data_IF_983324234679
#
_entry.id   IF_983324234679
#
_cell.length_a   1.000
_cell.length_b   1.000
_cell.length_c   1.000
_cell.angle_alpha   90.00
_cell.angle_beta   90.00
_cell.angle_gamma   90.00
#
_symmetry.space_group_name_H-M   'P 1'
#
loop_
_entity.id
_entity.type
_entity.pdbx_description
1 polymer ?
#
# COMPACT_ATOMS: atom_id res chain seq x y z
N UNK A 1 -7.34 15.13 30.25
CA UNK A 1 -6.52 15.66 28.93
C UNK A 1 -6.40 16.80 29.06
N UNK A 2 -5.36 17.39 28.28
CA UNK A 2 -5.51 18.82 28.12
C UNK A 2 -5.38 18.64 26.59
N UNK A 3 -6.20 19.90 25.80
CA UNK A 3 -6.26 19.86 24.44
C UNK A 3 -5.40 19.83 23.80
N UNK A 4 -4.02 20.87 23.72
CA UNK A 4 -3.00 20.94 23.92
C UNK A 4 -2.26 20.10 23.69
N UNK A 5 -2.03 18.78 25.01
CA UNK A 5 -1.01 17.51 24.63
C UNK A 5 -1.31 16.77 23.80
N UNK A 6 -3.27 16.57 23.62
CA UNK A 6 -3.80 15.35 22.12
C UNK A 6 -3.40 16.55 21.45
N UNK A 7 -3.36 17.51 20.58
CA UNK A 7 -2.74 17.86 19.32
C UNK A 7 -1.43 17.82 19.19
N UNK A 8 -0.56 17.91 20.47
CA UNK A 8 0.89 17.63 20.00
C UNK A 8 1.49 16.02 19.78
N UNK A 9 0.06 15.42 20.36
CA UNK A 9 0.37 13.73 19.95
C UNK A 9 0.56 13.24 18.73
N UNK A 10 -1.17 13.90 18.24
CA UNK A 10 -1.38 14.19 17.22
C UNK A 10 -0.84 14.41 15.82
N UNK A 11 0.23 15.58 16.17
CA UNK A 11 0.51 16.16 15.09
C UNK A 11 2.11 15.30 14.69
N UNK A 12 2.49 14.86 16.22
CA UNK A 12 3.78 14.04 16.25
C UNK A 12 3.93 12.54 15.53
N UNK A 13 2.44 11.81 15.58
CA UNK A 13 2.08 10.22 15.22
C UNK A 13 2.14 11.05 13.46
N UNK A 14 1.40 12.37 13.16
CA UNK A 14 1.58 12.45 12.03
C UNK A 14 2.90 12.25 10.89
N UNK A 15 3.49 13.11 12.30
CA UNK A 15 4.72 13.59 11.39
C UNK A 15 5.82 12.35 11.56
N UNK A 16 5.51 11.45 12.53
CA UNK A 16 6.36 10.32 12.31
C UNK A 16 5.81 9.39 11.00
N UNK A 17 4.69 9.20 10.78
CA UNK A 17 3.94 8.64 9.68
C UNK A 17 4.29 9.20 8.16
N UNK A 18 4.54 10.39 8.64
CA UNK A 18 5.40 11.66 7.22
C UNK A 18 6.60 10.72 7.07
N UNK A 19 7.45 10.58 8.23
CA UNK A 19 9.05 10.03 7.60
C UNK A 19 8.80 8.96 7.60
N UNK A 20 8.17 8.01 7.77
CA UNK A 20 7.96 6.30 7.29
C UNK A 20 7.28 6.33 5.89
N UNK A 21 6.55 7.73 5.95
CA UNK A 21 6.44 6.89 3.92
C UNK A 21 7.05 7.76 3.30
N UNK A 22 7.81 8.97 3.32
CA UNK A 22 8.63 9.25 2.58
C UNK A 22 9.71 7.97 2.45
N UNK A 23 10.57 7.25 3.84
CA UNK A 23 11.52 6.24 3.46
C UNK A 23 10.90 5.46 2.53
N UNK A 24 9.86 5.19 2.80
CA UNK A 24 9.10 3.92 2.14
C UNK A 24 9.13 4.39 0.59
N UNK A 25 8.52 5.71 0.31
CA UNK A 25 8.74 5.91 -1.24
C UNK A 25 10.30 5.74 -1.73
N UNK A 26 10.83 6.06 -0.80
CA UNK A 26 12.44 6.00 -1.64
C UNK A 26 13.33 4.77 -1.69
N UNK A 27 12.70 3.53 -0.67
CA UNK A 27 13.22 2.29 -1.19
C UNK A 27 11.99 1.78 -2.08
N UNK A 28 11.14 2.04 -2.28
CA UNK A 28 10.08 1.24 -3.57
C UNK A 28 10.90 2.06 -4.91
N UNK A 29 11.07 3.11 -4.67
CA UNK A 29 11.67 4.22 -6.16
C UNK A 29 13.03 3.73 -6.59
N UNK A 30 13.46 3.26 -5.24
CA UNK A 30 14.90 2.08 -5.92
C UNK A 30 14.60 0.72 -6.21
N UNK A 31 13.42 0.16 -5.41
CA UNK A 31 13.30 -1.31 -6.24
C UNK A 31 12.40 -1.02 -7.79
N UNK A 32 12.22 -0.29 -8.06
CA UNK A 32 11.65 0.61 -9.29
C UNK A 32 12.47 0.54 -10.11
N UNK A 33 13.46 1.38 -9.66
CA UNK A 33 14.71 1.38 -10.94
C UNK A 33 15.50 0.17 -10.64
N UNK A 34 15.95 -0.62 -9.44
CA UNK A 34 16.89 -1.69 -10.01
C UNK A 34 15.66 -2.85 -10.36
N UNK A 35 14.42 -2.93 -10.56
CA UNK A 35 13.81 -4.11 -11.32
C UNK A 35 14.31 -3.94 -12.92
N UNK A 36 13.77 -3.02 -13.10
CA UNK A 36 13.46 -1.91 -14.38
C UNK A 36 14.98 -2.09 -14.79
N UNK A 37 15.77 -1.32 -14.61
CA UNK A 37 17.16 -2.17 -14.65
C UNK A 37 17.99 -3.24 -15.06
N UNK A 38 17.29 -3.78 -14.50
CA UNK A 38 17.75 -5.77 -14.74
C UNK A 38 16.79 -6.34 -15.33
N UNK A 39 16.13 -6.19 -15.64
CA UNK A 39 14.76 -6.44 -16.95
C UNK A 39 15.22 -6.29 -18.22
N UNK A 40 15.69 -4.78 -18.40
CA UNK A 40 16.22 -4.29 -19.61
C UNK A 40 17.68 -4.70 -19.99
N UNK A 41 18.77 -5.17 -19.11
CA UNK A 41 19.84 -5.49 -18.97
C UNK A 41 19.57 -7.15 -19.79
N UNK A 42 19.23 -7.74 -18.92
CA UNK A 42 18.85 -9.41 -18.73
C UNK A 42 18.54 -9.65 -20.38
N UNK A 43 16.84 -8.76 -21.00
CA UNK A 43 16.71 -9.24 -22.08
C UNK A 43 17.08 -8.30 -23.29
N UNK A 44 17.87 -7.27 -23.08
CA UNK A 44 19.05 -6.99 -24.26
C UNK A 44 20.28 -7.46 -24.15
N UNK A 45 20.77 -8.62 -23.31
CA UNK A 45 22.10 -8.88 -23.61
C UNK A 45 20.89 -10.40 -24.47
N UNK A 46 19.87 -10.84 -24.52
CA UNK A 46 19.63 -11.83 -25.65
C UNK A 46 19.22 -11.23 -27.10
N UNK A 47 19.48 -10.24 -27.18
CA UNK A 47 19.54 -10.40 -28.24
C UNK A 47 17.88 -10.54 -29.58
N UNK A 48 17.23 -10.48 -29.01
CA UNK A 48 16.16 -10.38 -29.18
C UNK A 48 15.25 -9.25 -30.35
N UNK A 49 14.88 -9.51 -31.23
CA UNK A 49 14.33 -8.42 -32.16
C UNK A 49 12.94 -8.87 -32.81
N UNK A 50 11.84 -8.16 -32.49
CA UNK A 50 10.76 -8.43 -33.39
C UNK A 50 10.69 -8.21 -34.83
N UNK A 51 10.28 -8.76 -35.24
CA UNK A 51 10.13 -9.14 -36.78
C UNK A 51 9.54 -7.43 -37.49
N UNK A 52 10.08 -7.23 -38.39
CA UNK A 52 10.01 -5.91 -39.32
C UNK A 52 8.40 -6.14 -39.60
N UNK A 53 7.36 -4.95 -39.64
CA UNK A 53 6.06 -4.84 -39.88
C UNK A 53 5.60 -5.47 -41.39
N UNK A 54 6.52 -5.23 -42.02
CA UNK A 54 6.80 -6.14 -43.25
C UNK A 54 6.88 -7.60 -44.02
N UNK A 55 7.25 -8.17 -42.54
CA UNK A 55 7.60 -9.36 -42.38
C UNK A 55 6.28 -10.39 -42.71
N UNK A 56 6.39 -11.45 -43.10
CA UNK A 56 5.41 -12.74 -43.61
C UNK A 56 5.40 -13.12 -42.22
N UNK A 57 6.38 -12.99 -41.40
CA UNK A 57 6.41 -13.96 -39.93
C UNK A 57 5.57 -13.45 -38.74
N UNK A 58 4.81 -12.22 -39.02
CA UNK A 58 4.05 -11.37 -38.29
C UNK A 58 2.38 -10.66 -38.98
N UNK A 59 2.25 -11.40 -40.19
CA UNK A 59 1.14 -10.99 -41.54
C UNK A 59 -0.14 -11.53 -40.62
N UNK A 60 -0.07 -12.73 -39.97
CA UNK A 60 -1.12 -13.19 -39.61
C UNK A 60 -2.02 -12.39 -38.29
N UNK A 61 -3.10 -12.58 -38.69
CA UNK A 61 -4.07 -11.73 -37.49
C UNK A 61 -3.72 -12.05 -35.51
N UNK A 62 -2.96 -13.40 -35.73
CA UNK A 62 -2.60 -13.84 -34.16
C UNK A 62 -1.54 -13.24 -33.89
N UNK A 63 -0.88 -12.31 -34.70
CA UNK A 63 0.58 -11.56 -34.32
C UNK A 63 0.14 -10.25 -33.98
N UNK A 64 -0.94 -9.44 -34.10
CA UNK A 64 -1.40 -8.05 -34.47
C UNK A 64 -1.12 -7.42 -33.75
N UNK A 65 -0.33 -7.90 -31.95
CA UNK A 65 -0.02 -7.53 -30.90
C UNK A 65 1.28 -6.90 -31.18
N UNK A 66 1.80 -7.68 -31.89
CA UNK A 66 3.64 -7.80 -32.46
C UNK A 66 3.94 -6.26 -33.01
N UNK A 67 3.14 -6.00 -34.11
CA UNK A 67 3.05 -4.65 -34.87
C UNK A 67 3.15 -3.23 -34.14
N UNK A 68 2.94 -3.28 -32.34
CA UNK A 68 3.07 -2.10 -31.89
C UNK A 68 4.76 -1.99 -31.51
N UNK A 69 5.45 -3.35 -31.52
CA UNK A 69 6.90 -3.57 -31.20
C UNK A 69 7.92 -4.13 -32.38
N UNK A 70 7.17 -3.71 -33.85
CA UNK A 70 8.16 -3.87 -34.93
C UNK A 70 9.34 -3.72 -34.80
N UNK A 71 10.24 -4.04 -35.60
CA UNK A 71 11.92 -3.90 -35.55
C UNK A 71 12.42 -3.31 -34.48
N UNK A 72 11.53 -3.13 -33.14
CA UNK A 72 12.59 -2.58 -32.05
C UNK A 72 12.77 -4.49 -31.45
N UNK A 73 13.81 -4.39 -30.70
CA UNK A 73 14.86 -4.77 -29.62
C UNK A 73 13.73 -4.84 -28.34
N UNK A 74 13.88 -6.20 -27.84
CA UNK A 74 13.18 -6.82 -27.07
C UNK A 74 13.83 -6.94 -25.53
N UNK A 75 13.48 -5.37 -24.77
CA UNK A 75 14.06 -5.16 -23.43
C UNK A 75 13.42 -4.66 -22.23
N UNK A 76 11.69 -4.45 -22.32
CA UNK A 76 10.76 -4.64 -21.46
C UNK A 76 9.59 -5.83 -21.50
N UNK A 77 9.57 -6.03 -19.90
CA UNK A 77 8.32 -6.95 -19.58
C UNK A 77 7.30 -6.61 -20.48
N UNK A 78 6.71 -5.72 -20.50
CA UNK A 78 5.38 -5.40 -21.56
C UNK A 78 5.86 -6.20 -23.14
N UNK A 79 7.13 -6.18 -23.33
CA UNK A 79 7.43 -6.57 -24.90
C UNK A 79 7.72 -7.77 -24.71
N UNK A 80 8.41 -8.65 -23.65
CA UNK A 80 8.71 -10.07 -23.34
C UNK A 80 7.35 -11.33 -22.76
N UNK A 81 6.41 -10.05 -22.51
CA UNK A 81 4.74 -10.48 -22.97
C UNK A 81 4.24 -10.67 -24.12
N UNK A 82 4.38 -9.62 -25.05
CA UNK A 82 4.06 -10.03 -26.16
C UNK A 82 4.38 -10.96 -27.16
N UNK A 83 5.90 -11.34 -27.33
CA UNK A 83 7.13 -11.99 -27.69
C UNK A 83 6.17 -13.20 -27.38
N UNK A 84 6.17 -13.60 -25.88
CA UNK A 84 6.01 -14.68 -24.96
C UNK A 84 4.89 -15.38 -25.66
N UNK A 85 3.52 -14.50 -25.77
CA UNK A 85 2.50 -15.18 -26.10
C UNK A 85 1.70 -15.00 -27.17
N UNK A 86 2.42 -14.18 -27.99
CA UNK A 86 1.83 -13.98 -29.73
C UNK A 86 2.99 -14.53 -30.67
N UNK A 87 4.45 -14.19 -30.42
CA UNK A 87 5.07 -14.94 -31.26
C UNK A 87 5.55 -16.53 -30.49
N UNK A 88 6.47 -17.06 -29.62
CA UNK A 88 6.71 -18.20 -29.20
C UNK A 88 5.09 -19.40 -29.22
N UNK A 89 4.17 -18.73 -28.62
CA UNK A 89 2.78 -19.56 -28.20
C UNK A 89 2.55 -19.75 -29.74
N UNK A 90 2.22 -19.06 -30.74
CA UNK A 90 2.09 -19.27 -32.12
C UNK A 90 2.59 -20.06 -32.74
N UNK A 91 3.93 -20.06 -32.77
CA UNK A 91 4.82 -21.20 -33.36
C UNK A 91 4.96 -22.54 -32.67
N UNK A 92 4.87 -22.61 -31.51
CA UNK A 92 4.95 -23.81 -30.57
C UNK A 92 3.68 -25.04 -30.96
N UNK A 93 2.38 -24.10 -31.30
CA UNK A 93 1.00 -24.07 -31.22
C UNK A 93 1.16 -25.35 -32.69
N UNK A 94 1.89 -24.50 -33.94
CA UNK A 94 1.77 -24.95 -35.22
C UNK A 94 2.66 -26.55 -35.16
N UNK A 95 4.09 -26.17 -34.06
CA UNK A 95 4.98 -27.11 -34.27
C UNK A 95 4.42 -27.98 -32.72
N UNK A 96 3.58 -28.13 -32.54
CA UNK A 96 3.24 -29.04 -31.63
C UNK A 96 1.91 -29.74 -32.34
N UNK A 97 1.18 -29.27 -33.47
CA UNK A 97 -0.22 -29.65 -34.18
C UNK A 97 -0.97 -29.72 -33.21
N UNK A 98 -1.21 -28.07 -32.60
CA UNK A 98 -2.13 -27.87 -31.15
C UNK A 98 -2.01 -28.68 -30.06
N UNK A 99 -0.84 -29.26 -29.83
CA UNK A 99 -0.89 -30.20 -28.27
C UNK A 99 0.34 -29.61 -27.23
N UNK A 100 -0.01 -29.60 -26.47
CA UNK A 100 1.32 -29.30 -25.42
C UNK A 100 1.90 -29.95 -25.32
N UNK A 101 3.16 -29.47 -25.05
CA UNK A 101 4.41 -30.23 -24.18
C UNK A 101 3.85 -31.68 -23.51
N UNK A 102 3.22 -31.06 -22.48
CA UNK A 102 3.04 -32.55 -22.02
C UNK A 102 2.24 -33.70 -22.84
N UNK A 103 1.41 -33.23 -23.28
CA UNK A 103 0.87 -34.58 -24.43
C UNK A 103 1.62 -34.86 -25.31
N UNK A 104 2.59 -34.14 -26.14
CA UNK A 104 3.71 -34.74 -26.92
C UNK A 104 5.02 -35.71 -26.27
N UNK A 105 5.13 -35.46 -24.85
CA UNK A 105 6.10 -36.00 -24.25
C UNK A 105 5.56 -37.27 -23.61
N UNK A 106 4.09 -37.72 -23.24
CA UNK A 106 3.45 -38.72 -23.02
C UNK A 106 3.25 -39.63 -24.60
N UNK A 107 3.24 -38.97 -25.82
CA UNK A 107 3.15 -39.72 -26.80
C UNK A 107 4.38 -40.58 -27.25
N UNK A 108 6.05 -39.76 -26.76
CA UNK A 108 6.81 -40.34 -26.78
C UNK A 108 7.56 -40.97 -26.29
N UNK A 109 7.22 -41.13 -25.03
CA UNK A 109 7.23 -42.21 -23.89
C UNK A 109 6.86 -43.56 -24.79
N UNK A 110 5.45 -43.51 -25.01
CA UNK A 110 4.84 -44.39 -25.53
C UNK A 110 5.21 -45.14 -26.71
N UNK A 111 6.14 -44.44 -28.03
CA UNK A 111 6.64 -44.41 -28.80
C UNK A 111 8.41 -44.17 -29.27
N UNK A 112 9.08 -44.90 -27.57
CA UNK A 112 10.46 -44.79 -27.75
C UNK A 112 11.39 -44.70 -29.03
N UNK A 113 11.10 -45.05 -30.20
CA UNK A 113 12.04 -45.74 -31.42
C UNK A 113 11.36 -44.26 -32.57
N UNK A 114 10.38 -43.88 -32.27
CA UNK A 114 9.78 -42.35 -33.00
C UNK A 114 10.84 -41.58 -32.87
N UNK A 115 12.01 -41.56 -33.86
CA UNK A 115 13.23 -40.02 -33.21
C UNK A 115 12.30 -38.81 -33.62
N UNK A 116 11.32 -38.70 -35.03
CA UNK A 116 10.97 -37.65 -34.95
C UNK A 116 9.91 -37.03 -34.07
N UNK A 117 9.33 -37.68 -33.29
CA UNK A 117 8.44 -36.82 -32.21
C UNK A 117 9.13 -37.19 -30.98
N UNK A 118 10.57 -37.63 -30.83
CA UNK A 118 11.36 -36.90 -30.12
C UNK A 118 12.09 -35.42 -30.20
N UNK A 119 12.33 -35.37 -31.42
CA UNK A 119 12.61 -33.83 -32.10
C UNK A 119 11.78 -32.85 -31.62
N UNK A 120 10.64 -33.20 -32.09
CA UNK A 120 9.91 -32.41 -31.71
C UNK A 120 9.77 -31.56 -30.43
N UNK A 121 9.14 -33.21 -29.60
CA UNK A 121 9.40 -32.79 -28.27
C UNK A 121 10.41 -31.82 -27.64
N UNK A 122 11.51 -31.86 -27.91
CA UNK A 122 13.06 -31.07 -27.50
C UNK A 122 12.78 -30.00 -27.86
N UNK A 123 11.85 -29.50 -29.24
CA UNK A 123 11.56 -28.25 -30.02
C UNK A 123 10.66 -27.76 -28.94
N UNK A 124 9.47 -28.09 -28.49
CA UNK A 124 8.74 -27.65 -27.95
C UNK A 124 8.64 -27.29 -26.55
N UNK A 125 9.71 -28.45 -25.93
CA UNK A 125 10.64 -28.21 -24.47
C UNK A 125 10.75 -26.74 -24.53
N UNK A 126 12.13 -26.56 -25.61
CA UNK A 126 12.90 -25.31 -25.66
C UNK A 126 11.96 -24.12 -25.84
N UNK A 127 11.00 -24.05 -26.77
CA UNK A 127 10.15 -22.84 -26.78
C UNK A 127 9.07 -22.81 -25.49
N UNK A 128 8.80 -23.05 -25.04
CA UNK A 128 7.96 -23.74 -23.83
C UNK A 128 8.95 -23.32 -22.51
N UNK A 129 10.15 -23.03 -22.84
CA UNK A 129 11.31 -22.76 -21.41
C UNK A 129 11.85 -21.47 -21.59
N UNK A 130 11.98 -20.94 -22.95
CA UNK A 130 11.97 -20.04 -23.25
C UNK A 130 10.69 -18.42 -23.68
N UNK A 131 9.34 -19.23 -23.57
CA UNK A 131 8.40 -18.49 -22.80
C UNK A 131 8.16 -18.46 -21.84
N UNK A 132 8.74 -19.24 -21.31
CA UNK A 132 8.53 -19.42 -19.60
C UNK A 132 9.79 -18.19 -19.23
N UNK A 133 10.43 -18.03 -19.50
CA UNK A 133 11.62 -17.01 -18.84
C UNK A 133 10.88 -15.76 -19.33
N UNK A 134 10.14 -15.44 -20.22
CA UNK A 134 10.27 -14.31 -21.06
C UNK A 134 8.97 -13.47 -20.08
N UNK A 135 7.82 -14.73 -19.87
CA UNK A 135 7.01 -14.67 -18.74
C UNK A 135 7.64 -14.01 -17.12
N UNK A 136 8.63 -14.87 -16.83
CA UNK A 136 9.17 -14.08 -15.74
C UNK A 136 9.53 -13.12 -16.01
N UNK A 137 9.82 -12.40 -16.96
CA UNK A 137 10.41 -11.13 -17.30
C UNK A 137 9.68 -10.23 -16.85
N UNK A 138 8.28 -10.39 -17.59
CA UNK A 138 6.79 -9.29 -17.86
C UNK A 138 6.53 -9.75 -16.39
N UNK A 139 6.82 -10.64 -15.79
CA UNK A 139 6.00 -10.65 -14.11
C UNK A 139 6.82 -9.59 -13.24
N UNK A 140 8.50 -9.71 -13.32
CA UNK A 140 9.50 -9.04 -12.58
C UNK A 140 9.24 -7.14 -13.20
N UNK A 141 8.85 -7.07 -14.55
CA UNK A 141 8.74 -5.42 -14.94
C UNK A 141 7.44 -5.18 -14.78
N UNK A 142 6.27 -6.19 -14.37
CA UNK A 142 5.31 -5.38 -13.82
C UNK A 142 5.12 -5.30 -12.67
N UNK A 143 6.17 -5.55 -11.54
CA UNK A 143 6.22 -5.70 -10.27
C UNK A 143 7.28 -4.42 -10.15
N UNK A 144 8.17 -4.44 -10.67
CA UNK A 144 8.97 -2.61 -10.76
C UNK A 144 8.21 -1.98 -11.46
N UNK A 145 6.88 -1.58 -11.96
CA UNK A 145 5.97 -0.64 -12.49
C UNK A 145 5.42 -0.33 -10.58
N UNK A 146 4.67 -1.54 -10.53
CA UNK A 146 3.50 -1.42 -9.28
C UNK A 146 4.50 -1.02 -8.03
N UNK A 147 5.66 -0.84 -8.03
CA UNK A 147 6.44 -0.55 -6.60
C UNK A 147 6.67 0.89 -7.12
N UNK A 148 7.15 1.64 -8.37
CA UNK A 148 6.66 2.93 -9.35
C UNK A 148 5.76 3.83 -8.73
N UNK A 149 4.59 2.73 -9.15
CA UNK A 149 3.24 3.62 -8.66
C UNK A 149 3.33 3.88 -7.11
N UNK A 150 3.38 2.65 -6.15
CA UNK A 150 3.27 2.80 -5.04
C UNK A 150 4.36 4.14 -4.16
N UNK A 151 5.13 4.50 -5.15
CA UNK A 151 6.87 5.22 -4.31
C UNK A 151 5.70 6.42 -4.85
N UNK A 152 5.05 6.76 -5.69
CA UNK A 152 4.62 8.40 -6.39
C UNK A 152 3.61 8.33 -4.84
N UNK A 153 2.38 7.37 -4.90
CA UNK A 153 1.46 7.43 -3.61
C UNK A 153 1.96 7.39 -2.13
N UNK A 154 3.37 6.82 -1.93
CA UNK A 154 3.88 7.27 -1.05
C UNK A 154 4.58 8.67 -0.55
N UNK A 155 4.70 9.46 -1.22
CA UNK A 155 5.32 10.75 -1.66
C UNK A 155 3.95 11.45 -1.40
N UNK A 156 3.29 11.72 -1.72
CA UNK A 156 2.10 12.06 -1.69
C UNK A 156 1.10 12.15 -0.65
N UNK A 157 1.20 10.77 -0.28
CA UNK A 157 0.53 10.61 1.26
C UNK A 157 1.42 11.18 2.03
N UNK A 158 3.04 11.18 2.71
CA UNK A 158 4.06 11.60 3.32
C UNK A 158 3.47 13.22 2.96
N UNK A 159 3.68 13.96 1.86
CA UNK A 159 3.77 15.57 2.24
C UNK A 159 2.58 15.82 2.38
N UNK A 160 1.73 15.13 1.95
CA UNK A 160 -0.03 15.69 2.95
C UNK A 160 0.09 15.01 4.55
N UNK A 161 0.67 14.02 4.88
CA UNK A 161 0.88 14.17 6.48
C UNK A 161 2.30 15.13 6.67
N UNK A 162 2.77 15.69 6.15
CA UNK A 162 3.62 16.78 6.59
C UNK A 162 3.51 17.86 7.09
N UNK A 163 2.34 18.82 6.10
CA UNK A 163 1.78 19.44 6.10
C UNK A 163 0.24 19.50 6.94
N UNK A 164 -0.40 18.44 7.14
CA UNK A 164 -0.94 18.02 8.22
C UNK A 164 -0.49 18.08 9.97
N UNK A 165 0.68 17.14 10.17
CA UNK A 165 1.40 17.80 11.08
C UNK A 165 1.91 19.05 11.38
N UNK A 166 2.38 19.73 10.26
CA UNK A 166 2.52 20.93 10.64
C UNK A 166 1.81 22.11 10.84
N UNK A 167 0.58 21.74 10.15
CA UNK A 167 -0.78 22.64 10.70
C UNK A 167 -1.19 22.48 12.39
N UNK A 168 -1.12 21.12 12.62
CA UNK A 168 -1.92 20.43 13.92
C UNK A 168 -0.53 21.25 15.39
N UNK A 169 0.93 21.69 15.15
CA UNK A 169 2.00 21.69 15.48
C UNK A 169 1.58 23.64 15.77
N UNK A 170 1.01 23.89 14.36
CA UNK A 170 1.00 25.41 14.64
C UNK A 170 -0.41 25.46 15.41
N UNK A 171 -1.32 24.73 15.71
CA UNK A 171 -2.79 24.67 16.38
C UNK A 171 -2.44 24.80 17.36
N UNK A 172 -2.14 23.89 17.86
CA UNK A 172 -1.26 23.02 19.16
C UNK A 172 -0.69 24.49 20.21
N UNK A 173 0.07 25.15 19.18
CA UNK A 173 1.28 26.19 19.54
C UNK A 173 0.12 27.77 19.79
N UNK A 174 -1.08 27.64 18.75
CA UNK A 174 -2.00 28.91 19.58
C UNK A 174 -2.94 28.36 20.32
N UNK A 175 -3.20 27.12 20.73
CA UNK A 175 -4.26 27.17 21.82
C UNK A 175 -3.79 27.36 23.10
N UNK A 176 -4.83 27.69 24.50
CA UNK A 176 -4.44 28.13 25.60
C UNK A 176 -4.74 27.17 26.27
N UNK A 177 -3.53 27.21 27.70
CA UNK A 177 -3.40 26.04 28.47
C UNK A 177 -4.89 25.53 29.25
N UNK A 178 -5.70 26.47 29.13
CA UNK A 178 -6.78 25.54 29.48
C UNK A 178 -8.44 25.19 29.01
N UNK A 179 -7.79 24.59 28.31
CA UNK A 179 -9.24 23.50 27.50
C UNK A 179 -9.12 22.37 27.72
N UNK A 180 -10.27 21.97 28.60
CA UNK A 180 -10.15 20.70 29.00
C UNK A 180 -10.92 19.77 28.22
N UNK A 181 -10.63 18.87 27.09
CA UNK A 181 -11.35 18.11 26.33
C UNK A 181 -12.33 17.07 26.90
N UNK A 182 -12.16 16.75 27.94
CA UNK A 182 -13.17 15.28 29.06
C UNK A 182 -14.43 16.23 29.75
N UNK A 183 -14.34 17.51 29.98
CA UNK A 183 -15.19 18.48 31.22
C UNK A 183 -15.70 19.65 30.13
N UNK A 184 -16.43 19.38 29.43
CA UNK A 184 -17.25 20.29 28.81
C UNK A 184 -18.44 20.01 29.53
N UNK A 185 -18.71 20.21 30.92
CA UNK A 185 -20.08 20.44 31.55
C UNK A 185 -20.21 22.01 31.28
N UNK A 186 -21.90 21.77 30.38
CA UNK A 186 -22.08 23.01 30.32
C UNK A 186 -22.37 23.57 31.26
N UNK A 187 -21.72 25.23 31.25
CA UNK A 187 -21.47 25.91 32.64
C UNK A 187 -23.26 26.12 33.30
N UNK A 188 -23.56 25.50 34.33
CA UNK A 188 -24.62 25.41 34.85
C UNK A 188 -25.17 27.38 34.84
N UNK A 189 -25.62 27.89 34.42
CA UNK A 189 -25.84 29.44 34.75
C UNK A 189 -26.88 29.63 35.62
N UNK A 190 -26.50 29.95 37.02
CA UNK A 190 -27.48 29.87 37.78
C UNK A 190 -28.45 30.55 37.65
N UNK A 191 -29.61 30.11 37.64
CA UNK A 191 -31.11 30.69 37.36
C UNK A 191 -31.13 32.23 38.34
N UNK A 192 -31.61 33.03 37.47
CA UNK A 192 -31.64 34.49 38.21
C UNK A 192 -32.61 34.24 38.90
N UNK A 193 -33.41 33.46 39.44
CA UNK A 193 -35.00 33.40 40.50
C UNK A 193 -34.39 33.09 42.26
N UNK A 194 -33.17 32.36 42.41
CA UNK A 194 -33.57 32.37 43.89
C UNK A 194 -32.66 33.32 44.12
N UNK A 195 -33.28 34.39 44.90
CA UNK A 195 -32.63 35.67 45.51
C UNK A 195 -32.47 34.57 46.81
N UNK A 196 -31.40 35.01 47.80
CA UNK A 196 -31.85 34.47 49.12
C UNK A 196 -32.74 35.49 50.09
N UNK A 197 -34.16 33.98 50.37
CA UNK A 197 -34.62 35.45 51.71
C UNK A 197 -34.21 35.67 52.81
N UNK A 198 -34.04 37.02 53.37
CA UNK A 198 -33.33 37.52 54.39
C UNK A 198 -34.13 37.13 55.93
N UNK A 199 -32.82 36.65 56.30
CA UNK A 199 -33.29 35.88 57.97
C UNK A 199 -34.32 37.08 58.15
N UNK A 200 -35.58 36.71 58.95
CA UNK A 200 -36.40 37.22 59.87
C UNK A 200 -35.49 37.12 61.20
N UNK A 201 -34.76 38.70 61.50
CA UNK A 201 -34.47 38.67 63.30
C UNK A 201 -36.03 38.41 64.27
N UNK A 202 -36.21 37.35 64.91
CA UNK A 202 -37.40 37.23 65.93
C UNK A 202 -36.86 37.49 67.19
N UNK A 203 -37.00 38.70 67.34
CA UNK A 203 -36.71 38.86 69.07
C UNK A 203 -37.37 38.79 69.68
N UNK A 204 -37.09 38.57 71.40
CA UNK A 204 -38.46 37.52 72.05
C UNK A 204 -37.65 36.96 73.10
N UNK A 205 -37.34 37.84 74.10
CA UNK A 205 -37.38 37.80 75.86
C UNK A 205 -37.58 36.54 76.55
N UNK A 206 -37.50 36.17 77.73
CA UNK A 206 -37.89 35.59 78.91
C UNK A 206 -37.38 34.69 79.24
N UNK A 207 -36.89 35.16 80.15
CA UNK A 207 -36.28 34.14 81.65
C UNK A 207 -36.03 32.66 82.03
N UNK A 208 -35.31 32.40 82.70
CA UNK A 208 -34.82 31.66 84.05
C UNK A 208 -35.35 30.31 84.46
N UNK A 209 -34.02 29.83 84.95
CA UNK A 209 -33.89 28.85 85.96
C UNK A 209 -33.55 27.70 85.45
N UNK A 210 -32.30 27.34 86.31
CA UNK A 210 -32.12 26.13 87.32
C UNK A 210 -31.46 24.93 86.87
N UNK A 211 -29.79 25.24 86.97
CA UNK A 211 -28.73 23.91 87.40
C UNK A 211 -29.37 22.81 88.54
N UNK A 212 -29.13 21.68 88.95
CA UNK A 212 -27.00 21.17 88.52
C UNK A 212 -27.22 19.58 88.46
N UNK A 213 -26.23 18.87 87.87
CA UNK A 213 -25.69 17.87 88.38
C UNK A 213 -25.27 16.77 87.66
N UNK A 214 -23.90 16.46 87.77
CA UNK A 214 -23.56 15.46 87.47
C UNK A 214 -22.50 14.57 86.08
N UNK A 215 -21.28 14.78 86.83
CA UNK A 215 -20.31 14.35 85.90
C UNK A 215 -20.28 13.23 87.06
N UNK A 216 -18.98 12.23 86.75
CA UNK A 216 -18.08 11.76 85.97
C UNK A 216 -17.81 10.75 85.19
N UNK A 217 -16.33 10.79 84.18
CA UNK A 217 -15.77 10.21 84.11
C UNK A 217 -15.08 8.82 84.87
N UNK A 218 -14.22 7.84 83.96
CA UNK A 218 -14.30 7.08 82.91
C UNK A 218 -13.59 5.60 83.87
N UNK A 219 -13.09 4.94 83.44
CA UNK A 219 -12.08 4.33 82.07
C UNK A 219 -12.55 2.67 81.97
N UNK A 220 -11.65 2.45 80.42
CA UNK A 220 -10.92 2.04 80.18
C UNK A 220 -10.92 1.64 78.81
#
# INVERSE_FOLDING_TARGET
MKRRTFDILMATAGLFLAVTLIAAGGLLTWAHTFIGNEVHTQLAAQQIYFPANNSPAIKAPEFAAMHQYAGQQLTTGAQAEVYADHFIANHLKVIGGGKTYAQLSAEAIAQPKNAALAAQVNTVFKGETLRGLLLNAYAFGTMGTIAGIAAIAAYIAGVVMLILAGLGLVHARRTPYATDILTSHPAHTPDPGTAPVPATRTSGNGLAAAAPGGSPNPPA
#
